data_IF_176304829292
#
_entry.id   IF_176304829292
#
_cell.length_a   1.000
_cell.length_b   1.000
_cell.length_c   1.000
_cell.angle_alpha   90.00
_cell.angle_beta   90.00
_cell.angle_gamma   90.00
#
_symmetry.space_group_name_H-M   'P 1'
#
loop_
_entity.id
_entity.type
_entity.pdbx_description
1 polymer ?
#
# COMPACT_ATOMS: atom_id res chain seq x y z
N UNK A 1 14.29 -15.65 10.29
CA UNK A 1 15.95 -15.69 9.36
C UNK A 1 15.53 -15.63 7.70
N UNK A 2 14.25 -17.20 7.23
CA UNK A 2 13.96 -16.86 5.68
C UNK A 2 13.11 -16.05 5.49
N UNK A 3 12.29 -15.25 5.95
CA UNK A 3 11.28 -13.86 5.78
C UNK A 3 12.04 -12.69 5.54
N UNK A 4 13.24 -12.37 6.37
CA UNK A 4 14.26 -11.25 5.77
C UNK A 4 14.58 -11.31 4.76
N UNK A 5 15.66 -12.36 4.25
CA UNK A 5 16.57 -13.08 3.24
C UNK A 5 15.12 -12.94 1.75
N UNK A 6 13.86 -13.49 2.11
CA UNK A 6 13.05 -13.15 1.42
C UNK A 6 12.89 -11.91 0.56
N UNK A 7 12.32 -11.02 1.75
CA UNK A 7 12.11 -9.21 1.44
C UNK A 7 13.64 -8.59 0.83
N UNK A 8 14.75 -9.23 0.88
CA UNK A 8 15.60 -8.69 0.62
C UNK A 8 15.88 -9.09 -0.81
N UNK A 9 15.77 -9.90 -1.08
CA UNK A 9 15.81 -10.85 -2.47
C UNK A 9 14.80 -9.97 -3.35
N UNK A 10 13.76 -9.70 -2.97
CA UNK A 10 12.76 -8.99 -3.59
C UNK A 10 12.77 -7.61 -3.47
N UNK A 11 13.64 -6.73 -2.65
CA UNK A 11 13.45 -5.61 -2.67
C UNK A 11 14.91 -5.45 -3.79
N UNK A 12 15.71 -6.16 -4.00
CA UNK A 12 16.87 -6.51 -5.06
C UNK A 12 16.27 -6.73 -6.14
N UNK A 13 15.81 -7.18 -6.41
CA UNK A 13 15.38 -7.68 -7.98
C UNK A 13 14.38 -6.43 -8.35
N UNK A 14 13.40 -5.90 -7.76
CA UNK A 14 12.88 -4.73 -7.67
C UNK A 14 13.58 -3.55 -8.66
N UNK A 15 14.75 -3.75 -7.61
CA UNK A 15 15.54 -2.21 -7.93
C UNK A 15 16.44 -2.48 -8.90
N UNK A 16 16.85 -3.84 -9.19
CA UNK A 16 17.78 -3.78 -10.58
C UNK A 16 17.08 -3.93 -11.82
N UNK A 17 15.67 -4.46 -11.76
CA UNK A 17 14.29 -4.28 -12.79
C UNK A 17 14.43 -3.44 -13.10
N UNK A 18 13.92 -1.90 -11.96
CA UNK A 18 13.50 -0.71 -12.09
C UNK A 18 14.93 0.11 -12.71
N UNK A 19 16.25 -0.39 -12.36
CA UNK A 19 16.97 0.07 -12.82
C UNK A 19 17.40 0.03 -14.42
N UNK A 20 17.35 -1.18 -14.86
CA UNK A 20 16.83 -1.85 -16.45
C UNK A 20 15.79 -1.21 -16.86
N UNK A 21 14.44 -0.83 -16.46
CA UNK A 21 13.84 -0.21 -17.29
C UNK A 21 13.88 1.00 -17.81
N UNK A 22 14.56 2.02 -16.41
CA UNK A 22 15.46 3.22 -16.39
C UNK A 22 16.09 3.81 -17.34
N UNK A 23 17.20 3.19 -17.34
CA UNK A 23 17.98 3.08 -18.48
C UNK A 23 17.42 2.79 -19.88
N UNK A 24 17.30 2.01 -19.94
CA UNK A 24 16.39 1.37 -21.41
C UNK A 24 15.10 2.47 -21.85
N UNK A 25 14.06 2.83 -20.88
CA UNK A 25 12.74 3.94 -21.63
C UNK A 25 14.26 5.01 -21.14
N UNK A 26 14.66 5.55 -20.33
CA UNK A 26 15.43 6.83 -20.41
C UNK A 26 16.16 6.83 -21.98
N UNK A 27 17.32 6.03 -22.17
CA UNK A 27 17.79 6.39 -23.81
C UNK A 27 16.66 5.91 -24.48
N UNK A 28 15.24 5.46 -24.48
CA UNK A 28 14.86 5.83 -25.55
C UNK A 28 14.19 7.74 -25.56
N UNK A 29 13.57 8.00 -24.52
CA UNK A 29 13.24 9.08 -24.57
C UNK A 29 14.49 9.91 -24.89
N UNK A 30 15.58 9.99 -24.09
CA UNK A 30 16.74 10.52 -24.78
C UNK A 30 16.95 11.24 -26.65
N UNK A 31 16.72 10.23 -26.62
CA UNK A 31 16.46 10.12 -28.46
C UNK A 31 15.86 11.04 -28.75
N UNK A 32 14.24 11.37 -28.37
CA UNK A 32 13.46 12.24 -28.84
C UNK A 32 13.37 13.70 -28.23
N UNK A 33 13.85 13.87 -27.08
CA UNK A 33 13.53 15.00 -26.22
C UNK A 33 15.56 15.41 -26.13
N UNK A 34 15.43 16.86 -25.99
CA UNK A 34 16.75 17.47 -26.01
C UNK A 34 16.43 18.49 -25.01
N UNK A 35 17.43 18.56 -23.79
CA UNK A 35 18.41 17.59 -23.31
C UNK A 35 18.27 16.36 -22.88
N UNK A 36 19.28 15.43 -23.22
CA UNK A 36 19.41 13.61 -23.33
C UNK A 36 18.82 13.65 -21.65
N UNK A 37 19.06 14.31 -20.48
CA UNK A 37 19.02 13.94 -19.45
C UNK A 37 17.26 14.26 -19.19
N UNK A 38 16.71 14.98 -20.14
CA UNK A 38 14.88 15.15 -19.57
C UNK A 38 14.54 14.01 -20.12
N UNK A 39 14.93 12.97 -20.80
CA UNK A 39 13.68 11.62 -21.79
C UNK A 39 14.30 10.57 -19.96
N UNK A 40 15.38 10.72 -19.27
CA UNK A 40 15.71 10.28 -17.96
C UNK A 40 14.99 10.81 -16.82
N UNK A 41 14.83 12.15 -16.82
CA UNK A 41 13.84 12.59 -15.97
C UNK A 41 12.19 12.02 -16.04
N UNK A 42 12.09 12.26 -17.17
CA UNK A 42 10.76 11.56 -17.91
C UNK A 42 10.55 10.16 -17.55
N UNK A 43 11.48 9.32 -18.13
CA UNK A 43 11.69 7.97 -17.69
C UNK A 43 11.47 7.56 -16.49
N UNK A 44 12.44 8.12 -15.04
CA UNK A 44 11.98 7.85 -13.97
C UNK A 44 10.58 8.18 -13.25
N UNK A 45 10.10 9.22 -13.58
CA UNK A 45 8.57 9.85 -13.47
C UNK A 45 7.30 9.01 -14.05
N UNK A 46 7.50 8.21 -15.36
CA UNK A 46 7.23 6.69 -15.88
C UNK A 46 6.93 6.19 -14.42
N UNK A 47 8.03 5.62 -14.39
CA UNK A 47 8.41 4.55 -13.20
C UNK A 47 7.97 4.22 -12.03
N UNK A 48 8.13 5.96 -11.44
CA UNK A 48 7.78 5.99 -9.97
C UNK A 48 6.04 6.09 -9.94
N UNK A 49 5.15 6.58 -11.28
CA UNK A 49 4.13 6.57 -11.35
C UNK A 49 3.53 5.16 -11.41
N UNK A 50 4.36 4.13 -11.94
CA UNK A 50 3.69 3.00 -12.70
C UNK A 50 3.86 1.99 -10.95
N UNK A 51 5.00 2.38 -10.25
CA UNK A 51 5.84 1.39 -8.60
C UNK A 51 4.22 2.19 -7.51
N UNK A 52 3.87 3.36 -7.66
CA UNK A 52 2.85 4.03 -6.97
C UNK A 52 1.38 3.52 -7.63
N UNK A 53 0.86 3.62 -8.61
CA UNK A 53 -0.07 2.57 -9.44
C UNK A 53 -0.35 1.44 -8.45
N UNK A 54 0.50 0.90 -8.75
CA UNK A 54 0.66 -0.97 -8.56
C UNK A 54 0.69 -0.91 -7.20
N UNK A 55 1.81 0.08 -5.85
CA UNK A 55 1.06 -0.39 -4.92
C UNK A 55 -0.06 0.17 -4.32
N UNK A 56 -0.84 1.10 -5.27
CA UNK A 56 -2.57 1.56 -5.02
C UNK A 56 -3.32 0.63 -5.20
N UNK A 57 -3.09 -0.11 -6.16
CA UNK A 57 -3.95 -1.01 -6.81
C UNK A 57 -4.02 -2.14 -5.88
N UNK A 58 -2.79 -2.40 -5.27
CA UNK A 58 -2.91 -3.62 -4.44
C UNK A 58 -3.45 -3.19 -2.73
N UNK A 59 -3.33 -1.83 -2.41
CA UNK A 59 -4.19 -1.40 -1.59
C UNK A 59 -5.72 -1.33 -1.80
N UNK A 60 -6.17 -1.01 -3.00
CA UNK A 60 -7.37 -1.12 -3.20
C UNK A 60 -8.16 -2.36 -3.17
N UNK A 61 -7.51 -3.37 -3.68
CA UNK A 61 -7.74 -4.46 -3.18
C UNK A 61 -7.90 -5.52 -2.29
N UNK A 62 -7.42 -5.03 -1.34
CA UNK A 62 -6.73 -5.19 0.03
C UNK A 62 -8.16 -4.52 0.86
N UNK A 63 -8.31 -3.39 0.75
CA UNK A 63 -9.70 -2.79 1.45
C UNK A 63 -11.24 -3.19 0.88
N UNK A 64 -11.15 -4.38 -0.06
CA UNK A 64 -12.07 -4.56 -0.92
C UNK A 64 -13.15 -3.30 -2.10
N UNK A 65 -12.25 -2.82 -1.99
CA UNK A 65 -12.43 -1.37 -3.15
C UNK A 65 -12.01 -1.56 -4.44
N UNK A 66 -12.91 -0.87 -5.22
CA UNK A 66 -12.80 -1.63 -6.55
C UNK A 66 -11.38 -0.76 -7.10
N UNK A 67 -10.52 -1.42 -8.30
CA UNK A 67 -9.25 -0.87 -8.48
C UNK A 67 -9.43 -0.73 -9.46
N UNK A 68 -10.80 -0.80 -10.45
CA UNK A 68 -10.79 -0.39 -11.76
C UNK A 68 -10.47 0.68 -12.94
N UNK A 69 -10.23 1.59 -12.24
CA UNK A 69 -9.62 2.89 -12.76
C UNK A 69 -8.15 2.75 -12.81
N UNK A 70 -7.71 2.34 -11.67
CA UNK A 70 -6.24 2.12 -11.42
C UNK A 70 -5.23 1.51 -12.61
N UNK A 71 -6.15 0.35 -12.10
CA UNK A 71 -5.46 -0.95 -13.59
C UNK A 71 -6.11 -0.52 -15.08
N UNK A 72 -7.07 0.28 -15.24
CA UNK A 72 -7.53 0.61 -16.70
C UNK A 72 -5.91 1.48 -16.79
N UNK A 73 -5.98 2.56 -15.96
CA UNK A 73 -4.91 3.39 -16.46
C UNK A 73 -3.22 2.53 -16.74
N UNK A 74 -2.83 1.47 -15.59
CA UNK A 74 -1.85 0.72 -16.01
C UNK A 74 -1.32 -0.44 -16.98
N UNK A 75 -3.17 -0.75 -17.38
CA UNK A 75 -2.76 -1.08 -18.86
C UNK A 75 -2.61 -0.67 -20.42
N UNK A 76 -3.54 0.61 -19.82
CA UNK A 76 -2.66 2.09 -20.99
C UNK A 76 -0.96 2.17 -21.63
N UNK A 77 -0.67 2.36 -19.90
CA UNK A 77 0.50 2.52 -19.75
C UNK A 77 1.48 1.72 -20.30
N UNK A 78 1.27 0.28 -19.66
CA UNK A 78 1.70 -0.79 -20.41
C UNK A 78 1.31 -1.02 -21.93
N UNK A 79 0.45 -0.96 -22.67
CA UNK A 79 0.18 -0.83 -24.15
C UNK A 79 1.02 0.61 -25.12
N UNK A 80 0.97 1.79 -24.47
CA UNK A 80 1.72 2.94 -24.95
C UNK A 80 3.15 2.66 -25.04
N UNK A 81 3.71 1.50 -23.93
CA UNK A 81 5.57 1.65 -23.61
C UNK A 81 5.58 0.20 -24.61
N UNK A 82 4.31 -1.12 -24.90
CA UNK A 82 4.63 -1.78 -26.05
C UNK A 82 4.92 -1.51 -27.52
N UNK A 83 3.99 -0.39 -27.40
CA UNK A 83 3.62 0.26 -28.69
C UNK A 83 5.36 1.14 -29.37
N UNK A 84 5.99 1.59 -28.37
CA UNK A 84 7.48 2.10 -28.52
C UNK A 84 8.30 1.01 -28.68
N UNK A 85 7.87 0.22 -27.35
CA UNK A 85 9.32 -0.91 -27.61
C UNK A 85 9.30 -1.60 -29.29
N UNK A 86 8.14 -1.62 -29.91
CA UNK A 86 7.68 -2.57 -31.08
C UNK A 86 8.24 -1.65 -32.14
N UNK A 87 7.84 -0.20 -32.02
CA UNK A 87 8.52 1.07 -33.22
C UNK A 87 10.14 0.63 -33.12
N UNK A 88 10.23 1.10 -31.84
CA UNK A 88 12.08 1.06 -31.46
C UNK A 88 12.77 -0.15 -32.52
N UNK A 89 12.18 -1.48 -32.10
CA UNK A 89 12.81 -2.80 -32.68
C UNK A 89 12.64 -3.09 -33.99
N UNK A 90 11.38 -2.37 -34.46
CA UNK A 90 11.57 -2.28 -36.12
C UNK A 90 12.63 -1.04 -36.86
N UNK A 91 12.70 -0.13 -36.09
CA UNK A 91 13.88 0.60 -36.76
C UNK A 91 14.87 -0.28 -36.68
N UNK A 92 15.55 -0.47 -35.18
CA UNK A 92 17.17 -1.45 -35.52
C UNK A 92 17.07 -1.83 -36.13
N UNK A 93 15.56 -3.34 -36.21
CA UNK A 93 16.07 -4.45 -37.12
C UNK A 93 15.89 -3.90 -38.60
N UNK A 94 15.03 -3.25 -39.10
CA UNK A 94 14.70 -2.48 -40.55
C UNK A 94 15.56 -1.42 -41.08
N UNK A 95 15.73 -0.42 -40.15
CA UNK A 95 16.33 0.32 -40.54
C UNK A 95 15.54 1.74 -41.00
N UNK A 96 14.22 1.48 -40.52
CA UNK A 96 13.23 2.48 -41.13
C UNK A 96 11.98 2.53 -40.29
N UNK A 97 11.59 3.63 -40.11
CA UNK A 97 10.25 4.00 -39.06
C UNK A 97 8.98 2.90 -39.31
N UNK A 98 8.38 2.27 -38.09
CA UNK A 98 7.26 1.60 -37.89
C UNK A 98 6.46 2.84 -38.34
N UNK A 99 5.32 3.02 -39.53
CA UNK A 99 4.01 3.59 -40.44
C UNK A 99 3.46 2.88 -40.90
N UNK A 100 2.15 3.55 -40.89
CA UNK A 100 0.81 2.21 -41.44
C UNK A 100 1.34 1.71 -42.59
N UNK A 101 2.27 2.17 -43.45
CA UNK A 101 2.64 1.44 -44.58
C UNK A 101 3.53 0.49 -44.33
N UNK A 102 3.98 0.28 -43.63
CA UNK A 102 5.39 -0.49 -43.01
C UNK A 102 4.89 -1.82 -41.86
N UNK A 103 3.42 -1.27 -41.22
CA UNK A 103 3.19 -2.27 -40.08
C UNK A 103 2.85 -3.67 -40.70
N UNK A 104 2.76 -3.91 -42.24
CA UNK A 104 2.50 -5.09 -42.83
C UNK A 104 3.93 -5.71 -42.96
N UNK A 105 5.05 -5.42 -42.83
CA UNK A 105 6.42 -6.15 -42.65
C UNK A 105 6.86 -6.10 -41.16
N UNK A 106 5.99 -6.14 -40.40
CA UNK A 106 6.17 -6.22 -38.74
C UNK A 106 6.41 -7.48 -38.45
N UNK A 107 7.22 -8.73 -38.47
CA UNK A 107 7.67 -9.63 -37.83
C UNK A 107 7.29 -10.08 -36.54
N UNK A 108 5.50 -10.92 -36.51
CA UNK A 108 4.94 -11.41 -35.49
C UNK A 108 5.67 -11.39 -34.38
N UNK A 109 6.79 -12.63 -34.47
CA UNK A 109 7.68 -13.00 -33.38
C UNK A 109 8.21 -11.44 -32.71
N UNK A 110 9.29 -10.68 -33.52
CA UNK A 110 9.36 -9.41 -32.94
C UNK A 110 8.46 -8.77 -32.52
N UNK A 111 7.46 -8.25 -32.74
CA UNK A 111 5.97 -7.60 -32.10
C UNK A 111 5.61 -8.14 -30.88
N UNK A 112 5.74 -9.59 -30.66
CA UNK A 112 5.72 -10.50 -29.83
C UNK A 112 6.39 -10.33 -28.56
N UNK A 113 7.42 -10.30 -28.72
CA UNK A 113 9.11 -9.93 -27.83
C UNK A 113 8.72 -8.98 -27.79
N UNK A 114 8.16 -7.83 -28.39
CA UNK A 114 8.37 -6.12 -27.59
C UNK A 114 7.51 -6.51 -26.61
N UNK A 115 6.19 -6.90 -27.17
CA UNK A 115 4.69 -6.84 -25.81
C UNK A 115 5.19 -6.89 -24.73
N UNK A 116 5.83 -8.78 -24.99
CA UNK A 116 5.79 -9.18 -24.01
C UNK A 116 6.95 -8.88 -22.92
N UNK A 117 8.35 -8.63 -23.81
CA UNK A 117 9.29 -7.58 -22.51
C UNK A 117 8.39 -6.38 -22.05
N UNK A 118 7.85 -5.57 -22.16
CA UNK A 118 7.13 -4.43 -21.37
C UNK A 118 6.15 -5.12 -20.58
N UNK A 119 5.04 -5.64 -20.86
CA UNK A 119 4.08 -6.27 -20.27
C UNK A 119 4.60 -6.98 -19.23
N UNK A 120 5.35 -8.24 -19.46
CA UNK A 120 5.87 -9.29 -17.97
C UNK A 120 6.41 -8.21 -17.25
N UNK A 121 7.62 -7.03 -17.60
CA UNK A 121 8.30 -6.21 -16.76
C UNK A 121 7.22 -5.12 -15.91
N UNK A 122 6.03 -5.33 -16.47
CA UNK A 122 5.25 -4.27 -15.73
C UNK A 122 4.11 -5.39 -14.86
N UNK A 123 4.25 -6.77 -14.96
CA UNK A 123 3.24 -7.29 -14.17
C UNK A 123 4.29 -7.97 -12.91
N UNK A 124 5.54 -7.92 -13.38
CA UNK A 124 6.67 -8.38 -12.18
C UNK A 124 6.30 -7.49 -11.20
N UNK A 125 6.81 -6.20 -11.64
CA UNK A 125 6.72 -4.67 -10.92
C UNK A 125 5.49 -4.90 -10.09
N UNK A 126 4.33 -5.54 -10.61
CA UNK A 126 3.33 -5.01 -9.45
C UNK A 126 3.24 -6.20 -8.73
N UNK A 127 3.62 -7.38 -8.91
CA UNK A 127 3.60 -8.72 -8.31
C UNK A 127 4.35 -8.07 -7.28
N UNK A 128 5.79 -7.71 -7.41
CA UNK A 128 6.89 -7.66 -6.43
C UNK A 128 6.49 -6.02 -5.54
N UNK A 129 5.35 -5.36 -6.01
CA UNK A 129 5.14 -4.49 -5.12
C UNK A 129 3.85 -4.98 -4.11
N UNK A 130 3.37 -5.94 -4.39
CA UNK A 130 1.98 -6.48 -4.08
C UNK A 130 2.84 -7.13 -2.92
N UNK A 131 3.64 -7.81 -3.06
CA UNK A 131 4.71 -8.69 -2.07
C UNK A 131 5.43 -7.74 -1.14
N UNK A 132 6.02 -7.10 -1.55
CA UNK A 132 6.37 -6.37 -1.13
C UNK A 132 5.76 -5.01 0.50
N UNK A 133 4.44 -4.97 -0.30
CA UNK A 133 3.30 -4.14 0.54
C UNK A 133 3.07 -5.67 1.59
N UNK A 134 2.66 -6.50 1.30
CA UNK A 134 2.27 -7.76 2.09
C UNK A 134 3.45 -8.05 3.53
N UNK A 135 4.52 -8.24 2.67
CA UNK A 135 5.55 -8.76 3.91
C UNK A 135 6.18 -7.48 5.17
N UNK A 136 5.93 -5.99 4.35
CA UNK A 136 6.37 -5.03 5.27
C UNK A 136 5.31 -4.66 6.52
N UNK A 137 4.20 -4.74 5.49
CA UNK A 137 2.86 -4.66 6.81
C UNK A 137 2.83 -5.99 7.82
N UNK A 138 3.00 -6.89 7.38
CA UNK A 138 3.51 -7.81 8.21
C UNK A 138 4.79 -8.14 9.21
N UNK A 139 5.63 -7.39 8.88
CA UNK A 139 6.66 -7.35 9.31
C UNK A 139 6.71 -6.48 10.57
N UNK A 140 5.96 -5.17 10.02
CA UNK A 140 5.67 -3.94 11.28
C UNK A 140 4.68 -4.14 12.07
N UNK A 141 3.59 -5.30 11.50
CA UNK A 141 2.33 -5.65 13.30
C UNK A 141 3.21 -7.20 13.56
N UNK A 142 4.25 -7.45 13.43
CA UNK A 142 5.15 -8.09 14.13
C UNK A 142 6.06 -7.57 14.78
N UNK A 143 6.21 -6.60 14.65
CA UNK A 143 7.46 -5.86 15.78
C UNK A 143 6.60 -4.61 16.72
N UNK A 144 5.19 -4.49 16.06
CA UNK A 144 4.45 -3.47 16.78
C UNK A 144 3.66 -4.60 17.93
N UNK A 145 3.28 -6.09 17.73
CA UNK A 145 3.32 -6.88 18.55
C UNK A 145 3.97 -7.07 19.52
N UNK A 146 4.83 -7.48 19.47
CA UNK A 146 6.54 -7.44 20.11
C UNK A 146 6.30 -6.36 21.23
N UNK A 147 6.84 -4.79 20.69
CA UNK A 147 6.95 -3.69 21.53
C UNK A 147 5.63 -3.87 22.30
N UNK A 148 4.48 -4.31 21.72
CA UNK A 148 3.54 -4.20 22.70
C UNK A 148 3.85 -5.24 24.05
N UNK A 149 3.93 -6.64 23.80
CA UNK A 149 4.12 -7.54 24.36
C UNK A 149 5.87 -7.43 25.20
N UNK A 150 6.22 -6.52 25.42
CA UNK A 150 8.14 -6.36 26.07
C UNK A 150 6.95 -4.97 27.28
N UNK A 151 6.64 -5.60 28.41
CA UNK A 151 6.71 -4.96 29.80
C UNK A 151 7.49 -4.30 29.82
N UNK A 152 7.61 -2.71 29.86
CA UNK A 152 8.81 -1.73 30.34
C UNK A 152 9.31 -2.00 31.56
N UNK A 153 10.37 -2.83 31.32
CA UNK A 153 11.35 -2.84 32.54
C UNK A 153 12.54 -1.35 32.73
N UNK A 154 11.59 -1.35 33.63
CA UNK A 154 12.07 -0.07 34.77
C UNK A 154 13.42 -0.47 34.56
N UNK A 155 14.56 -0.10 34.31
CA UNK A 155 15.68 -0.18 34.53
C UNK A 155 16.71 1.69 34.61
N UNK A 156 16.19 2.25 36.29
CA UNK A 156 16.76 3.56 36.36
C UNK A 156 18.43 3.32 36.38
N UNK A 157 19.01 4.61 36.51
CA UNK A 157 20.29 4.83 36.53
C UNK A 157 21.45 5.05 35.50
N UNK A 158 22.27 5.92 35.15
CA UNK A 158 22.93 6.76 36.17
C UNK A 158 23.25 7.81 35.32
N UNK A 159 23.26 9.42 35.50
CA UNK A 159 23.64 10.95 35.39
C UNK A 159 25.22 10.61 35.23
N UNK A 160 25.78 11.41 33.74
CA UNK A 160 26.68 11.85 33.49
C UNK A 160 26.63 13.00 32.68
N UNK A 161 26.49 14.53 33.23
CA UNK A 161 26.38 15.56 32.43
C UNK A 161 27.98 15.94 31.43
N UNK A 162 27.94 16.75 30.38
CA UNK A 162 28.68 17.64 29.92
C UNK A 162 27.37 18.45 29.23
N UNK A 163 27.32 19.62 29.04
CA UNK A 163 27.02 20.45 27.93
C UNK A 163 27.90 20.51 26.53
N UNK A 164 27.13 20.75 25.23
CA UNK A 164 27.33 21.31 24.33
C UNK A 164 26.66 21.68 23.82
N UNK A 165 26.53 22.88 23.52
CA UNK A 165 25.65 24.60 22.95
C UNK A 165 25.32 24.41 21.75
N UNK A 166 24.27 24.50 21.42
CA UNK A 166 23.59 25.49 20.14
C UNK A 166 22.97 23.64 19.49
N UNK A 167 21.74 23.91 18.65
CA UNK A 167 21.29 23.81 17.89
C UNK A 167 19.85 22.45 17.59
N UNK A 168 19.21 22.52 19.24
CA UNK A 168 18.11 21.88 18.95
C UNK A 168 17.27 22.01 19.60
N UNK A 169 16.48 23.09 19.11
CA UNK A 169 15.58 24.12 19.88
C UNK A 169 14.10 23.54 19.50
N UNK A 170 13.87 23.74 17.78
CA UNK A 170 12.51 23.41 16.91
C UNK A 170 12.69 21.98 16.51
N UNK A 171 13.49 20.61 16.79
CA UNK A 171 13.00 19.54 16.52
C UNK A 171 12.44 18.82 18.06
N UNK A 172 12.56 19.71 19.08
CA UNK A 172 11.82 19.11 20.24
C UNK A 172 10.34 19.64 20.47
N UNK A 173 10.51 21.12 19.64
CA UNK A 173 8.75 21.65 19.94
C UNK A 173 7.76 20.59 18.81
N UNK A 174 8.60 19.92 17.79
CA UNK A 174 7.63 19.92 16.56
C UNK A 174 7.52 18.09 16.97
N UNK A 175 8.26 17.67 17.88
CA UNK A 175 8.00 16.08 18.28
C UNK A 175 6.96 16.00 19.45
N UNK A 176 7.19 17.17 20.21
CA UNK A 176 6.07 17.08 21.36
C UNK A 176 4.97 17.43 20.92
N UNK A 177 4.74 18.17 19.59
CA UNK A 177 3.52 19.03 19.14
C UNK A 177 2.81 17.32 18.57
N UNK A 178 3.75 16.57 17.93
CA UNK A 178 2.81 15.36 16.68
C UNK A 178 2.71 14.06 18.25
N UNK A 179 3.23 14.34 19.27
CA UNK A 179 3.32 13.08 20.68
C UNK A 179 2.00 13.65 21.13
N UNK A 180 1.33 14.82 21.09
CA UNK A 180 0.08 15.68 21.75
C UNK A 180 -0.89 15.79 20.73
N UNK A 181 -0.53 15.78 19.65
CA UNK A 181 -1.75 15.14 18.49
C UNK A 181 -1.74 13.83 18.65
N UNK A 182 -0.99 12.76 18.73
CA UNK A 182 -1.26 11.38 18.69
C UNK A 182 -2.22 11.04 20.01
N UNK A 183 -1.66 11.37 21.21
CA UNK A 183 -2.38 11.34 22.09
C UNK A 183 -4.17 11.98 22.50
N UNK A 184 -4.50 13.13 21.77
CA UNK A 184 -5.24 13.47 21.84
C UNK A 184 -6.60 12.96 20.52
N UNK A 185 -5.70 12.38 19.41
CA UNK A 185 -6.52 11.67 18.31
C UNK A 185 -6.81 10.30 19.41
N UNK A 186 -6.52 9.72 20.13
CA UNK A 186 -5.79 8.41 20.65
C UNK A 186 -7.23 8.66 21.98
N UNK A 187 -7.46 9.56 22.43
CA UNK A 187 -8.55 10.09 23.13
C UNK A 187 -9.98 10.00 22.88
N UNK A 188 -9.94 11.18 21.55
CA UNK A 188 -11.28 10.88 20.69
C UNK A 188 -11.56 9.98 20.42
N UNK A 189 -10.58 8.58 19.83
CA UNK A 189 -10.79 7.68 19.25
C UNK A 189 -11.53 6.29 19.86
N UNK A 190 -11.15 6.58 21.56
CA UNK A 190 -11.39 6.03 22.84
C UNK A 190 -12.82 6.42 22.89
N UNK A 191 -12.97 7.47 23.23
CA UNK A 191 -14.13 8.51 23.71
C UNK A 191 -15.42 7.94 22.12
N UNK A 192 -15.03 7.95 21.00
CA UNK A 192 -16.31 7.54 20.14
C UNK A 192 -16.38 5.96 19.77
N UNK A 193 -15.32 5.05 20.63
CA UNK A 193 -15.70 3.91 20.82
C UNK A 193 -16.63 3.29 22.06
N UNK A 194 -16.35 3.88 23.14
CA UNK A 194 -16.99 3.92 24.50
C UNK A 194 -18.72 4.16 23.84
N UNK A 195 -19.10 5.46 23.28
CA UNK A 195 -20.28 5.67 22.80
C UNK A 195 -20.54 4.71 21.72
N UNK A 196 -20.05 4.24 20.75
CA UNK A 196 -20.57 2.97 19.97
C UNK A 196 -21.03 2.26 21.00
N UNK A 197 -20.51 1.26 21.70
CA UNK A 197 -20.58 0.37 22.55
C UNK A 197 -21.85 0.37 23.15
N UNK A 198 -21.81 1.85 23.61
CA UNK A 198 -23.02 1.71 24.57
C UNK A 198 -24.26 1.68 23.76
N UNK A 199 -24.26 2.32 22.93
CA UNK A 199 -25.46 2.72 21.54
C UNK A 199 -25.73 1.47 20.97
N UNK A 200 -24.68 -0.04 21.07
CA UNK A 200 -24.71 -0.97 20.71
C UNK A 200 -25.46 -1.54 21.89
N UNK A 201 -25.59 -1.67 23.28
CA UNK A 201 -26.38 -1.96 23.84
C UNK A 201 -27.43 -2.15 24.07
N UNK A 202 -27.39 -0.58 23.83
CA UNK A 202 -28.95 -0.06 23.90
C UNK A 202 -29.97 -0.30 22.44
N UNK A 203 -29.54 -0.40 21.31
CA UNK A 203 -30.11 -0.72 20.72
C UNK A 203 -30.37 -2.31 20.32
N UNK A 204 -29.42 -3.32 20.87
CA UNK A 204 -29.47 -4.45 21.50
C UNK A 204 -30.66 -4.87 22.12
N UNK A 205 -30.66 -3.95 23.04
CA UNK A 205 -32.09 -4.12 23.94
C UNK A 205 -33.18 -3.85 23.50
N UNK A 206 -33.11 -3.24 23.00
CA UNK A 206 -34.51 -2.97 22.44
C UNK A 206 -34.87 -3.99 20.88
N UNK A 207 -33.77 -4.50 20.42
CA UNK A 207 -33.59 -5.51 19.28
C UNK A 207 -32.99 -6.76 19.08
N UNK A 208 -33.19 -7.22 19.79
CA UNK A 208 -32.33 -8.63 20.62
C UNK A 208 -32.08 -9.19 19.05
N UNK A 209 -33.12 -9.21 18.37
CA UNK A 209 -33.16 -10.19 16.60
C UNK A 209 -32.26 -9.35 15.91
N UNK A 210 -31.77 -8.44 16.30
CA UNK A 210 -30.89 -7.36 15.06
C UNK A 210 -29.91 -8.23 14.70
N UNK A 211 -29.50 -8.76 13.19
CA UNK A 211 -28.45 -8.36 12.77
C UNK A 211 -27.32 -7.64 12.61
N UNK A 212 -26.09 -8.08 12.63
CA UNK A 212 -24.76 -7.31 12.77
C UNK A 212 -24.89 -6.04 11.60
N UNK A 213 -25.25 -6.21 10.96
CA UNK A 213 -25.96 -5.17 9.37
C UNK A 213 -26.54 -4.29 10.05
N UNK A 214 -27.78 -4.51 10.58
CA UNK A 214 -28.40 -3.94 11.04
C UNK A 214 -28.07 -2.81 12.38
N UNK A 215 -27.19 -3.12 12.93
CA UNK A 215 -26.80 -2.68 13.71
C UNK A 215 -25.94 -1.24 13.47
N UNK A 216 -25.15 -1.91 12.57
CA UNK A 216 -24.13 -0.94 12.26
C UNK A 216 -24.24 0.27 11.25
N UNK A 217 -25.78 -0.02 10.72
CA UNK A 217 -26.22 0.93 10.42
C UNK A 217 -26.62 2.35 11.29
N UNK A 218 -27.48 1.63 12.31
CA UNK A 218 -27.61 2.61 13.23
C UNK A 218 -26.75 3.65 14.14
N UNK A 219 -25.49 2.75 14.85
CA UNK A 219 -24.54 3.12 15.07
C UNK A 219 -23.68 4.02 14.31
N UNK A 220 -23.71 4.05 12.98
CA UNK A 220 -22.73 4.58 11.67
C UNK A 220 -21.59 4.03 11.71
N UNK A 221 -21.57 2.58 11.90
CA UNK A 221 -20.46 1.59 11.68
C UNK A 221 -20.23 0.54 10.90
N UNK A 222 -19.26 0.39 10.04
CA UNK A 222 -18.78 -0.97 9.45
C UNK A 222 -19.51 -2.37 10.21
N UNK A 223 -20.32 -3.10 9.61
CA UNK A 223 -20.56 -4.84 9.99
C UNK A 223 -19.58 -5.21 10.77
N UNK A 224 -17.95 -4.97 10.24
CA UNK A 224 -16.89 -5.47 11.06
C UNK A 224 -16.51 -5.26 12.23
N UNK A 225 -16.62 -3.70 12.21
CA UNK A 225 -16.09 -3.12 13.48
C UNK A 225 -17.06 -3.38 14.58
N UNK A 226 -18.92 -3.58 14.50
CA UNK A 226 -19.65 -3.95 15.14
C UNK A 226 -19.53 -5.29 15.17
N UNK A 227 -18.85 -6.54 14.39
CA UNK A 227 -18.31 -7.64 15.33
C UNK A 227 -17.48 -7.63 15.64
N UNK A 228 -16.23 -6.77 15.80
CA UNK A 228 -15.57 -6.64 16.91
C UNK A 228 -15.62 -6.11 18.28
N UNK A 229 -16.62 -5.36 18.22
CA UNK A 229 -17.53 -4.87 19.65
C UNK A 229 -18.21 -5.82 20.04
N UNK A 230 -19.19 -6.88 19.46
CA UNK A 230 -19.93 -7.92 20.09
C UNK A 230 -18.65 -8.81 20.86
N UNK A 231 -17.82 -8.59 19.99
CA UNK A 231 -16.71 -10.03 20.64
C UNK A 231 -16.20 -9.87 21.90
N UNK A 232 -15.96 -8.07 21.83
CA UNK A 232 -15.33 -7.52 23.05
C UNK A 232 -16.61 -7.22 24.02
N UNK A 233 -17.81 -7.46 23.77
CA UNK A 233 -18.62 -7.45 24.83
C UNK A 233 -19.05 -8.73 25.24
N UNK A 234 -18.76 -9.62 24.60
CA UNK A 234 -18.84 -11.37 25.04
C UNK A 234 -17.97 -11.64 26.05
N UNK A 235 -16.71 -11.16 25.51
CA UNK A 235 -15.69 -11.54 26.48
C UNK A 235 -15.73 -10.99 27.92
N UNK A 236 -15.96 -9.20 27.94
CA UNK A 236 -16.73 -8.94 29.13
C UNK A 236 -17.52 -9.14 29.84
N UNK A 237 -18.39 -10.12 29.36
CA UNK A 237 -19.38 -10.73 29.65
C UNK A 237 -20.94 -9.95 29.83
N UNK A 238 -20.64 -8.75 29.05
CA UNK A 238 -21.95 -8.04 28.53
C UNK A 238 -22.82 -8.21 27.93
N UNK A 239 -22.69 -9.33 27.38
CA UNK A 239 -23.61 -9.78 25.73
C UNK A 239 -23.24 -11.09 25.64
N UNK A 240 -24.55 -11.84 25.21
CA UNK A 240 -24.24 -13.27 24.90
C UNK A 240 -25.69 -13.65 23.49
N UNK A 241 -25.30 -14.23 22.91
CA UNK A 241 -25.95 -14.84 21.73
C UNK A 241 -26.58 -16.16 22.22
N UNK A 242 -28.21 -16.08 22.31
CA UNK A 242 -28.81 -17.01 23.15
C UNK A 242 -29.48 -18.17 21.98
N UNK A 243 -29.31 -18.09 20.71
CA UNK A 243 -29.58 -18.90 19.61
C UNK A 243 -31.47 -18.12 19.52
N UNK A 244 -31.86 -17.17 20.04
CA UNK A 244 -33.00 -16.59 19.21
C UNK A 244 -33.04 -15.28 19.36
N UNK A 245 -31.50 -14.88 19.74
CA UNK A 245 -31.09 -13.58 19.61
C UNK A 245 -29.66 -13.05 20.03
N UNK A 246 -29.89 -11.48 20.64
CA UNK A 246 -28.61 -10.98 21.63
C UNK A 246 -29.68 -10.86 23.20
N UNK A 247 -28.53 -11.41 23.99
CA UNK A 247 -28.77 -10.94 25.67
C UNK A 247 -28.24 -10.16 26.00
N UNK A 248 -28.84 -9.56 27.08
CA UNK A 248 -27.64 -8.51 27.83
C UNK A 248 -27.52 -9.17 28.92
N UNK A 249 -25.98 -9.20 29.36
CA UNK A 249 -25.51 -10.38 30.74
C UNK A 249 -25.16 -8.52 31.82
N UNK A 250 -26.43 -8.84 32.66
CA UNK A 250 -25.22 -8.19 33.88
C UNK A 250 -24.29 -8.37 35.09
#
# INVERSE_FOLDING_TARGET
MKAKIQIGVTVLSLLALLTYTLVHTGGLLARYVHPAVIGYVAAFGIEAAVVSLSLRIGELRRTKQSPGFFLFVLIAVVVVSAVANIAEGFTAVQGAALTLATVRSLDPVQAFIGLSATGLVSLIVLALAEILGTDVETAVKQADKERKRQPISKTTRTETAVPTDGTDADNAEESHSIERARAAKAEKDAVSRSEAMQMLLTFVAEHPDASLSRIGRHIDRSKTTVSNYVRELEEAGQLRRNGEGWELLS
#
